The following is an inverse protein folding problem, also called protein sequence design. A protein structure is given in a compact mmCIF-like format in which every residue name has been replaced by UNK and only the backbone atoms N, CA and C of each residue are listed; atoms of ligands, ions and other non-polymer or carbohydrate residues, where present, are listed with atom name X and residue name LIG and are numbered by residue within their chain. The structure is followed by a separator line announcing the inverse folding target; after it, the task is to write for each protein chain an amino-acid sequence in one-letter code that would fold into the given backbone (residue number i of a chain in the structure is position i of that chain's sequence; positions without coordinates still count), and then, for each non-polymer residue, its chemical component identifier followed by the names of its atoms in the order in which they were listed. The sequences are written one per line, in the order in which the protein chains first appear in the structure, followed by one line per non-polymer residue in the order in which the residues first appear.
data_IF_333843821455
#
_entry.id   IF_333843821455
#
_cell.length_a   1.000
_cell.length_b   1.000
_cell.length_c   1.000
_cell.angle_alpha   90.00
_cell.angle_beta   90.00
_cell.angle_gamma   90.00
#
_symmetry.space_group_name_H-M   'P 1'
#
loop_
_entity.id
_entity.type
_entity.pdbx_description
1 polymer ?
#
# COMPACT_ATOMS: atom_id res chain seq x y z
N UNK A 1 4.30 -22.35 -5.43
CA UNK A 1 4.03 -21.22 -5.04
C UNK A 1 3.92 -19.56 -5.87
N UNK A 2 4.60 -19.78 -7.34
CA UNK A 2 3.93 -18.90 -8.48
C UNK A 2 2.32 -19.56 -8.68
N UNK A 3 1.60 -18.73 -8.36
CA UNK A 3 0.02 -18.52 -8.49
C UNK A 3 -0.54 -20.47 -8.93
N UNK A 4 -1.17 -20.86 -8.01
CA UNK A 4 -1.49 -22.48 -7.98
C UNK A 4 -3.01 -22.18 -8.38
N UNK A 5 -3.04 -22.37 -9.56
CA UNK A 5 -4.46 -22.16 -10.05
C UNK A 5 -5.45 -23.61 -10.10
N UNK A 6 -4.34 -24.78 -9.24
CA UNK A 6 -5.39 -26.18 -9.29
C UNK A 6 -6.01 -26.31 -7.99
N UNK A 7 -6.09 -25.30 -7.20
CA UNK A 7 -6.55 -25.09 -6.00
C UNK A 7 -8.28 -24.64 -6.08
N UNK A 8 -9.29 -25.01 -5.96
CA UNK A 8 -10.59 -24.84 -6.46
C UNK A 8 -11.36 -23.69 -5.47
N UNK A 9 -9.90 -23.07 -4.73
CA UNK A 9 -10.42 -21.90 -3.34
C UNK A 9 -10.15 -20.92 -3.98
N UNK A 10 -11.35 -20.20 -4.60
CA UNK A 10 -11.32 -18.50 -5.01
C UNK A 10 -10.73 -17.67 -4.00
N UNK A 11 -9.52 -16.97 -4.27
CA UNK A 11 -9.06 -16.47 -3.28
C UNK A 11 -9.35 -14.97 -3.82
N UNK A 12 -10.53 -14.75 -3.01
CA UNK A 12 -11.35 -13.11 -3.06
C UNK A 12 -10.16 -12.27 -3.13
N UNK A 13 -10.05 -11.44 -3.95
CA UNK A 13 -8.93 -10.23 -4.64
C UNK A 13 -9.01 -9.21 -3.89
N UNK A 14 -9.62 -9.20 -2.73
CA UNK A 14 -9.62 -7.62 -2.16
C UNK A 14 -8.49 -7.17 -1.51
N UNK A 15 -7.59 -8.22 -0.93
CA UNK A 15 -6.32 -7.80 -0.51
C UNK A 15 -5.37 -6.56 -1.73
N UNK A 16 -5.59 -7.61 -3.31
CA UNK A 16 -4.84 -6.98 -4.20
C UNK A 16 -5.84 -5.67 -4.70
N UNK A 17 -6.93 -5.34 -4.38
CA UNK A 17 -7.86 -3.76 -4.35
C UNK A 17 -6.96 -2.96 -3.86
N UNK A 18 -6.77 -3.67 -2.37
CA UNK A 18 -6.51 -2.64 -1.03
C UNK A 18 -4.84 -2.02 -1.30
N UNK A 19 -3.98 -2.73 -1.89
CA UNK A 19 -2.93 -3.07 -2.33
C UNK A 19 -2.67 -1.36 -3.79
N UNK A 20 -3.50 -1.76 -4.25
CA UNK A 20 -3.98 -0.74 -5.80
C UNK A 20 -4.70 0.79 -5.13
N UNK A 21 -5.54 0.66 -3.73
CA UNK A 21 -5.69 1.85 -3.98
C UNK A 21 -4.65 3.09 -2.69
N UNK A 22 -3.88 1.98 -1.93
CA UNK A 22 -2.79 2.47 -1.12
C UNK A 22 -1.77 3.11 -2.52
N UNK A 23 -1.22 2.45 -3.96
CA UNK A 23 -0.29 2.48 -4.94
C UNK A 23 -0.94 3.74 -4.95
N UNK A 24 -2.10 4.39 -5.17
CA UNK A 24 -2.87 5.18 -5.45
C UNK A 24 -2.68 6.53 -4.45
N UNK A 25 -3.06 6.62 -3.85
CA UNK A 25 -2.75 6.91 -2.37
C UNK A 25 -0.95 7.67 -2.15
N UNK A 26 -0.27 6.59 -2.94
CA UNK A 26 1.43 7.01 -2.58
C UNK A 26 1.61 8.23 -3.22
N UNK A 27 0.55 7.97 -4.59
CA UNK A 27 1.25 9.15 -5.38
C UNK A 27 0.43 10.44 -5.53
N UNK A 28 -0.55 10.28 -5.32
CA UNK A 28 -1.61 11.29 -4.86
C UNK A 28 -0.85 12.02 -3.47
N UNK A 29 -0.51 11.57 -2.41
CA UNK A 29 -0.34 12.10 -1.14
C UNK A 29 0.79 11.41 -0.46
N UNK A 30 2.15 11.63 -1.32
CA UNK A 30 3.08 11.54 -0.85
C UNK A 30 3.41 11.83 0.63
N UNK A 31 2.78 13.22 0.97
CA UNK A 31 3.81 14.11 1.69
C UNK A 31 2.44 13.41 3.28
N UNK A 32 1.08 12.66 2.86
CA UNK A 32 0.72 12.42 4.31
C UNK A 32 1.18 11.48 5.17
N UNK A 33 0.85 12.18 6.54
CA UNK A 33 1.67 11.30 7.58
C UNK A 33 0.36 10.37 7.92
N UNK A 34 0.86 8.78 7.82
CA UNK A 34 0.69 7.91 8.25
C UNK A 34 0.95 7.49 10.11
N UNK A 35 0.01 7.91 10.84
CA UNK A 35 -0.04 7.23 12.33
C UNK A 35 0.06 5.92 12.39
N UNK A 36 1.35 5.34 12.38
CA UNK A 36 2.10 4.39 12.43
C UNK A 36 2.11 3.29 14.22
N UNK A 37 1.50 2.74 14.26
CA UNK A 37 2.02 1.79 15.86
C UNK A 37 3.19 1.12 15.39
N UNK A 38 4.10 1.35 16.47
CA UNK A 38 5.99 0.79 15.94
C UNK A 38 5.42 -0.20 17.64
N UNK A 39 5.73 -1.33 17.30
CA UNK A 39 5.91 -2.32 18.39
C UNK A 39 7.42 -2.87 18.38
N UNK A 40 8.41 -2.33 19.51
CA UNK A 40 9.46 -2.46 19.68
C UNK A 40 9.80 -3.74 20.76
N UNK A 41 9.03 -4.90 20.49
CA UNK A 41 8.88 -5.87 22.11
C UNK A 41 8.01 -5.30 23.11
N UNK A 42 9.00 -4.77 24.10
CA UNK A 42 8.66 -4.31 25.23
C UNK A 42 7.60 -2.83 25.09
N UNK A 43 8.37 -1.85 24.30
CA UNK A 43 8.39 -0.48 23.99
C UNK A 43 6.84 -0.45 23.02
N UNK A 44 6.38 0.32 23.00
CA UNK A 44 4.88 0.54 22.22
C UNK A 44 5.05 2.13 21.85
N UNK A 45 5.33 2.56 20.06
CA UNK A 45 5.31 3.98 19.71
C UNK A 45 3.86 4.21 19.28
N UNK A 46 3.54 5.61 18.77
CA UNK A 46 2.89 5.94 17.67
C UNK A 46 3.41 6.82 17.04
N UNK A 47 4.08 6.88 16.12
CA UNK A 47 5.05 7.43 15.17
C UNK A 47 3.99 7.98 13.95
N UNK A 48 4.20 9.46 13.40
CA UNK A 48 3.66 9.61 12.20
C UNK A 48 4.82 9.84 11.32
N UNK A 49 4.73 8.84 10.72
CA UNK A 49 5.59 8.07 9.04
C UNK A 49 4.80 8.58 7.81
N UNK A 50 5.37 9.73 7.00
CA UNK A 50 5.41 10.05 6.05
C UNK A 50 4.65 8.52 4.52
N UNK A 51 3.94 8.71 3.85
CA UNK A 51 3.20 7.82 3.29
C UNK A 51 4.36 7.20 2.51
N UNK A 52 5.06 8.18 1.46
CA UNK A 52 6.92 7.76 0.78
C UNK A 52 7.28 6.91 1.32
N UNK A 53 7.51 7.20 2.32
CA UNK A 53 8.22 5.96 3.21
C UNK A 53 7.28 4.41 3.61
N UNK A 54 6.38 4.51 4.65
CA UNK A 54 5.63 4.30 4.60
C UNK A 54 5.17 2.86 4.56
N UNK A 55 4.35 3.25 3.02
CA UNK A 55 3.84 2.54 1.95
C UNK A 55 4.62 1.52 1.18
N UNK A 56 5.83 2.00 0.72
CA UNK A 56 6.97 1.33 0.33
C UNK A 56 7.94 -0.05 1.40
N UNK A 57 7.60 0.35 2.46
CA UNK A 57 8.55 -0.51 3.58
C UNK A 57 6.96 -1.26 3.83
N UNK A 58 6.01 -0.99 3.77
CA UNK A 58 4.70 -2.41 3.87
C UNK A 58 5.00 -3.08 3.24
N UNK A 59 4.72 -2.69 1.92
CA UNK A 59 4.67 -3.76 0.83
C UNK A 59 5.51 -4.88 0.48
N UNK A 60 6.85 -4.16 0.72
CA UNK A 60 8.44 -5.26 0.79
C UNK A 60 8.03 -5.74 2.34
N UNK A 61 7.53 -5.51 3.76
CA UNK A 61 7.77 -6.29 4.55
C UNK A 61 6.48 -7.12 4.94
N UNK A 62 5.34 -7.04 4.02
CA UNK A 62 4.21 -7.99 3.78
C UNK A 62 4.63 -9.00 3.08
N UNK A 63 5.60 -8.98 1.99
CA UNK A 63 5.95 -9.57 1.18
C UNK A 63 6.78 -10.24 1.18
N UNK A 64 8.24 -10.29 1.91
CA UNK A 64 9.31 -11.01 2.66
C UNK A 64 9.04 -11.57 3.95
N UNK A 65 8.31 -10.72 5.28
CA UNK A 65 7.87 -12.04 6.15
C UNK A 65 7.55 -12.96 5.90
N UNK A 66 6.64 -13.48 5.25
CA UNK A 66 6.16 -14.39 5.34
C UNK A 66 7.16 -15.50 4.63
N UNK A 67 8.54 -15.14 3.89
CA UNK A 67 9.59 -15.74 3.07
C UNK A 67 10.53 -16.27 4.78
N UNK A 68 10.33 -14.84 5.18
CA UNK A 68 11.37 -15.68 6.72
C UNK A 68 11.13 -15.85 8.38
N UNK A 69 9.06 -15.99 7.91
CA UNK A 69 8.77 -16.15 9.34
C UNK A 69 8.48 -18.09 8.85
N UNK A 70 8.25 -18.38 7.69
CA UNK A 70 7.24 -19.66 7.33
C UNK A 70 8.32 -20.90 7.01
N UNK A 71 8.87 -20.79 6.92
CA UNK A 71 10.03 -21.96 6.15
C UNK A 71 9.52 -22.37 4.83
N UNK A 72 10.62 -23.31 4.10
CA UNK A 72 9.74 -23.49 2.60
C UNK A 72 8.84 -25.05 2.89
N UNK A 73 7.91 -24.70 3.70
CA UNK A 73 6.77 -25.15 3.48
C UNK A 73 5.40 -25.13 4.34
N UNK A 74 4.43 -25.07 4.10
CA UNK A 74 3.09 -25.31 4.83
C UNK A 74 3.34 -24.86 6.31
N UNK A 75 2.08 -23.48 5.99
CA UNK A 75 1.20 -23.17 7.16
C UNK A 75 0.31 -22.11 6.38
N UNK A 76 -0.43 -21.84 5.62
CA UNK A 76 -1.46 -20.76 6.59
C UNK A 76 -1.86 -19.96 5.21
N UNK A 77 -2.34 -20.12 3.78
CA UNK A 77 -3.28 -19.83 2.87
C UNK A 77 -3.12 -18.57 1.70
N UNK A 78 -3.09 -19.16 0.75
CA UNK A 78 -3.55 -18.43 -0.45
C UNK A 78 -3.02 -17.06 -0.42
N UNK A 79 -2.20 -16.60 0.06
CA UNK A 79 -1.68 -15.58 -0.10
C UNK A 79 -0.77 -14.46 -2.02
N UNK A 80 -1.64 -14.43 -2.47
CA UNK A 80 -0.96 -13.83 -3.56
C UNK A 80 0.10 -13.14 -4.04
N UNK A 81 0.58 -13.43 -3.36
CA UNK A 81 2.14 -12.09 -2.91
C UNK A 81 1.91 -10.98 -4.58
N UNK A 82 1.87 -11.62 -5.83
CA UNK A 82 1.38 -11.02 -6.95
C UNK A 82 0.13 -10.09 -6.90
N UNK A 83 -0.67 -10.53 -6.67
CA UNK A 83 -2.46 -9.87 -6.37
C UNK A 83 -1.66 -8.17 -5.63
N UNK A 84 -0.80 -8.15 -4.63
CA UNK A 84 -0.40 -7.18 -3.90
C UNK A 84 0.75 -6.20 -4.46
N UNK A 85 1.37 -6.98 -5.20
CA UNK A 85 2.39 -6.01 -6.23
C UNK A 85 1.71 -5.34 -7.50
N UNK A 86 0.85 -6.54 -8.15
CA UNK A 86 0.02 -5.91 -9.18
C UNK A 86 -1.15 -4.80 -8.50
N UNK A 87 -1.35 -5.00 -7.72
CA UNK A 87 -2.42 -4.20 -7.33
C UNK A 87 -1.79 -2.59 -6.82
N UNK A 88 -0.85 -2.87 -6.14
CA UNK A 88 -0.26 -1.53 -5.83
C UNK A 88 0.38 -0.99 -6.84
N UNK A 89 0.83 -1.67 -7.98
CA UNK A 89 1.75 -1.09 -9.31
C UNK A 89 0.76 -0.12 -10.15
N UNK A 90 -0.60 -1.16 -10.48
CA UNK A 90 -1.57 -0.41 -10.66
C UNK A 90 -2.33 0.44 -10.59
N UNK A 91 -2.45 0.49 -8.99
CA UNK A 91 -2.69 1.68 -8.33
C UNK A 91 -2.03 2.87 -8.49
N UNK A 92 -0.47 2.71 -8.70
CA UNK A 92 0.73 3.88 -9.12
C UNK A 92 0.10 4.40 -10.33
N UNK A 93 0.32 3.48 -11.39
CA UNK A 93 0.05 4.42 -12.47
C UNK A 93 -1.56 4.87 -13.03
N UNK A 94 -2.33 4.72 -12.25
CA UNK A 94 -3.76 5.17 -11.72
C UNK A 94 -3.65 6.08 -11.35
N UNK A 95 -2.68 6.18 -10.53
CA UNK A 95 -2.75 7.68 -9.46
C UNK A 95 -1.83 8.54 -9.98
N UNK A 96 -0.65 8.17 -11.08
CA UNK A 96 -0.32 9.16 -12.11
C UNK A 96 -0.88 9.51 -13.25
N UNK A 97 -2.00 8.47 -13.82
CA UNK A 97 -2.88 9.35 -14.54
C UNK A 97 -3.22 10.58 -14.15
N UNK A 98 -4.30 10.01 -13.09
CA UNK A 98 -5.09 10.77 -12.24
C UNK A 98 -4.44 12.28 -12.14
N UNK A 99 -3.32 12.33 -11.54
CA UNK A 99 -2.34 13.74 -11.40
C UNK A 99 -2.28 14.34 -13.00
N UNK A 100 -2.06 13.98 -13.86
CA UNK A 100 -2.07 14.20 -15.09
C UNK A 100 -3.19 15.03 -15.78
N UNK A 101 -3.96 13.97 -15.13
CA UNK A 101 -5.12 14.74 -16.05
C UNK A 101 -5.96 15.45 -15.20
N UNK A 102 -5.97 15.71 -13.79
CA UNK A 102 -6.58 16.87 -12.88
C UNK A 102 -5.34 17.98 -12.78
N UNK A 103 -4.20 18.18 -13.57
CA UNK A 103 -3.32 18.94 -12.87
C UNK A 103 -4.03 20.60 -12.72
N UNK A 104 -5.27 20.58 -13.80
CA UNK A 104 -5.58 22.02 -13.77
C UNK A 104 -6.17 22.81 -13.24
N UNK A 105 -7.26 21.37 -12.27
CA UNK A 105 -8.01 21.74 -11.05
C UNK A 105 -7.65 21.43 -9.55
N UNK A 106 -5.92 21.21 -9.47
CA UNK A 106 -4.84 21.62 -8.44
C UNK A 106 -4.42 22.58 -8.10
N UNK A 107 -4.64 23.82 -9.84
CA UNK A 107 -3.98 25.19 -9.63
C UNK A 107 -5.41 25.83 -9.34
N UNK A 108 -6.64 25.38 -9.87
CA UNK A 108 -8.02 25.94 -9.51
C UNK A 108 -8.20 26.45 -7.89
N UNK A 109 -7.83 25.26 -7.14
CA UNK A 109 -8.03 24.63 -5.83
C UNK A 109 -7.24 25.19 -4.75
N UNK A 110 -6.80 26.41 -5.14
CA UNK A 110 -5.81 27.23 -4.35
C UNK A 110 -7.16 28.43 -3.90
N UNK A 111 -8.38 28.69 -4.11
CA UNK A 111 -9.30 29.35 -4.22
C UNK A 111 -10.36 28.90 -3.07
N UNK A 112 -10.28 27.64 -2.64
CA UNK A 112 -11.05 26.54 -1.62
C UNK A 112 -10.78 25.91 -0.78
N UNK A 113 -9.05 25.97 -0.49
CA UNK A 113 -8.37 25.87 0.64
C UNK A 113 -7.82 24.52 1.04
N UNK A 114 -7.44 24.14 -0.35
CA UNK A 114 -6.49 23.01 0.28
C UNK A 114 -4.93 23.36 0.99
N UNK A 115 -5.24 24.16 2.18
CA UNK A 115 -4.16 24.34 2.84
C UNK A 115 -3.61 23.63 3.59
N UNK A 116 -2.36 22.77 3.25
CA UNK A 116 -1.68 21.69 4.23
C UNK A 116 -1.64 22.15 5.42
N UNK A 117 -2.68 22.16 6.17
CA UNK A 117 -2.09 22.10 8.11
C UNK A 117 -2.12 20.51 8.41
N UNK A 118 -0.78 20.20 7.93
CA UNK A 118 0.25 19.10 8.24
C UNK A 118 1.01 19.86 9.55
N UNK A 119 0.65 19.99 10.65
CA UNK A 119 1.12 20.82 11.75
C UNK A 119 1.25 19.39 12.62
#
# INVERSE_FOLDING_TARGET
VMGDTSTGIPAVGASGAISGVLGAYLVIFPRARVKTFLMLGFFWRMLHIKAMYFLPFWLIFQNLLPFFIGGFGVAGGGVAYLAHIGGFGLGIAVGYIYKKTHGSEFTYGTRYGYRGDYR
#
